data_IF_898208712484
#
_entry.id   IF_898208712484
#
_cell.length_a   1.000
_cell.length_b   1.000
_cell.length_c   1.000
_cell.angle_alpha   90.00
_cell.angle_beta   90.00
_cell.angle_gamma   90.00
#
_symmetry.space_group_name_H-M   'P 1'
#
loop_
_entity.id
_entity.type
_entity.pdbx_description
1 polymer ?
#
# COMPACT_ATOMS: atom_id res chain seq x y z
N UNK A 1 7.95 4.03 12.87
CA UNK A 1 7.09 2.78 12.17
C UNK A 1 6.22 3.26 11.01
N UNK A 2 4.98 3.82 11.21
CA UNK A 2 4.07 4.46 10.22
C UNK A 2 3.97 5.02 9.16
N UNK A 3 4.45 6.53 9.69
CA UNK A 3 4.84 7.23 8.94
C UNK A 3 6.33 7.15 8.20
N UNK A 4 7.36 6.31 8.62
CA UNK A 4 8.47 5.93 7.67
C UNK A 4 8.08 4.86 6.46
N UNK A 5 7.43 4.04 7.13
CA UNK A 5 6.91 3.10 6.06
C UNK A 5 5.89 3.87 4.94
N UNK A 6 4.78 4.64 5.29
CA UNK A 6 4.36 6.04 4.43
C UNK A 6 5.40 6.44 3.21
N UNK A 7 6.61 7.28 3.90
CA UNK A 7 7.30 7.72 3.48
C UNK A 7 8.49 6.82 2.26
N UNK A 8 8.68 5.81 2.77
CA UNK A 8 9.25 5.03 2.07
C UNK A 8 8.76 4.01 0.74
N UNK A 9 6.71 3.74 1.17
CA UNK A 9 6.37 3.45 -0.09
C UNK A 9 6.01 4.80 -1.06
N UNK A 10 6.18 5.76 -0.41
CA UNK A 10 6.17 7.51 -1.37
C UNK A 10 7.75 7.24 -2.15
N UNK A 11 8.92 7.03 -1.59
CA UNK A 11 10.11 6.64 -2.39
C UNK A 11 10.18 5.58 -3.18
N UNK A 12 9.45 4.41 -2.71
CA UNK A 12 9.23 2.92 -4.15
C UNK A 12 8.41 3.57 -4.93
N UNK A 13 6.95 3.98 -4.71
CA UNK A 13 6.63 4.56 -5.97
C UNK A 13 6.73 5.39 -6.82
N UNK A 14 7.90 6.63 -6.20
CA UNK A 14 8.79 6.80 -6.91
C UNK A 14 9.42 6.41 -8.27
N UNK A 15 10.03 5.26 -7.72
CA UNK A 15 11.40 4.46 -8.31
C UNK A 15 10.76 3.78 -8.99
N UNK A 16 9.59 3.35 -9.13
CA UNK A 16 8.50 2.08 -9.99
C UNK A 16 7.82 3.17 -11.27
N UNK A 17 7.71 4.43 -10.60
CA UNK A 17 7.45 5.70 -11.77
C UNK A 17 8.36 5.93 -12.91
N UNK A 18 9.62 5.87 -12.01
CA UNK A 18 10.74 6.86 -13.04
C UNK A 18 11.20 5.54 -13.79
N UNK A 19 11.17 4.26 -13.24
CA UNK A 19 11.61 2.97 -14.29
C UNK A 19 10.35 3.19 -15.43
N UNK A 20 9.11 2.72 -15.07
CA UNK A 20 8.41 2.87 -16.43
C UNK A 20 8.08 4.47 -17.08
N UNK A 21 8.45 5.42 -16.44
CA UNK A 21 8.68 7.01 -17.52
C UNK A 21 9.96 6.44 -18.53
N UNK A 22 11.02 5.81 -17.94
CA UNK A 22 12.73 5.49 -18.66
C UNK A 22 11.88 4.34 -20.08
N UNK A 23 11.29 3.31 -19.22
CA UNK A 23 10.68 2.56 -20.19
C UNK A 23 10.05 2.88 -21.68
N UNK A 24 9.37 3.84 -21.32
CA UNK A 24 8.05 4.33 -22.14
C UNK A 24 9.41 5.81 -23.21
N UNK A 25 9.99 6.12 -22.43
CA UNK A 25 11.35 7.02 -23.31
C UNK A 25 12.32 6.28 -24.44
N UNK A 26 12.39 5.07 -24.06
CA UNK A 26 13.08 4.00 -24.85
C UNK A 26 12.35 3.31 -25.46
N UNK A 27 10.95 3.31 -25.34
CA UNK A 27 10.05 2.37 -26.53
C UNK A 27 9.74 3.59 -27.50
N UNK A 28 10.02 5.39 -26.88
CA UNK A 28 9.79 5.97 -27.76
C UNK A 28 10.72 6.71 -28.97
N UNK A 29 12.02 6.77 -28.40
CA UNK A 29 13.21 6.31 -29.16
C UNK A 29 13.34 5.16 -29.86
N UNK A 30 13.32 4.08 -29.87
CA UNK A 30 12.88 2.91 -30.79
C UNK A 30 11.87 3.17 -32.19
N UNK A 31 10.75 3.73 -31.58
CA UNK A 31 10.13 3.97 -32.83
C UNK A 31 9.78 4.79 -33.72
N UNK A 32 10.45 6.17 -32.91
CA UNK A 32 11.27 7.40 -33.63
C UNK A 32 12.33 6.65 -34.95
N UNK A 33 13.13 5.74 -34.46
CA UNK A 33 14.02 5.55 -35.00
C UNK A 33 13.71 4.62 -36.69
N UNK A 34 12.45 3.64 -36.25
CA UNK A 34 11.66 2.76 -36.99
C UNK A 34 10.85 3.96 -37.83
N UNK A 35 10.27 4.36 -37.46
CA UNK A 35 9.71 5.49 -38.53
C UNK A 35 10.65 6.02 -39.22
N UNK A 36 11.75 6.55 -38.85
CA UNK A 36 12.94 7.10 -39.52
C UNK A 36 13.49 6.50 -40.89
N UNK A 37 13.40 4.87 -40.37
CA UNK A 37 13.91 4.10 -41.17
C UNK A 37 13.06 3.75 -42.38
N UNK A 38 11.73 3.65 -41.87
CA UNK A 38 10.90 3.58 -42.93
C UNK A 38 10.54 4.52 -43.82
N UNK A 39 10.69 6.04 -43.62
CA UNK A 39 10.92 7.07 -43.94
C UNK A 39 12.05 6.94 -45.01
N UNK A 40 13.19 6.86 -45.12
CA UNK A 40 13.93 6.61 -46.02
C UNK A 40 13.88 5.49 -46.62
N UNK A 41 12.85 4.45 -46.43
CA UNK A 41 12.41 3.20 -47.56
C UNK A 41 11.69 3.59 -48.54
N UNK A 42 10.93 4.95 -48.16
CA UNK A 42 9.95 5.24 -49.44
C UNK A 42 10.70 5.93 -49.90
N UNK A 43 11.33 7.26 -49.56
CA UNK A 43 11.72 7.93 -50.00
C UNK A 43 13.35 7.60 -51.12
N UNK A 44 13.48 6.13 -50.98
CA UNK A 44 14.24 5.64 -52.09
C UNK A 44 13.84 5.13 -53.11
N UNK A 45 12.29 4.60 -53.08
CA UNK A 45 11.81 3.75 -53.93
C UNK A 45 11.44 4.48 -55.49
N UNK A 46 11.52 4.03 -56.46
CA UNK A 46 11.57 4.66 -57.76
C UNK A 46 9.66 4.79 -57.55
N UNK A 47 9.28 6.04 -57.78
CA UNK A 47 8.06 6.31 -58.32
C UNK A 47 6.98 4.92 -59.26
N UNK A 48 7.91 4.87 -60.49
CA UNK A 48 7.12 4.00 -60.96
C UNK A 48 7.11 2.58 -60.72
N UNK A 49 7.65 2.25 -59.63
CA UNK A 49 7.22 1.05 -58.99
C UNK A 49 5.69 1.13 -57.53
N UNK A 50 4.66 1.31 -58.22
CA UNK A 50 3.51 1.72 -57.21
C UNK A 50 3.53 1.08 -56.00
N UNK A 51 3.07 -0.03 -56.52
CA UNK A 51 2.93 -1.49 -55.69
C UNK A 51 3.91 -1.32 -54.36
N UNK A 52 5.21 -1.06 -54.79
CA UNK A 52 6.12 -1.22 -53.81
C UNK A 52 6.15 0.26 -53.16
N UNK A 53 5.84 1.19 -54.04
CA UNK A 53 5.72 2.87 -53.09
C UNK A 53 4.89 2.25 -51.72
N UNK A 54 3.31 1.90 -52.51
CA UNK A 54 2.15 1.89 -51.60
C UNK A 54 2.31 0.77 -50.38
N UNK A 55 2.80 0.23 -50.38
CA UNK A 55 3.53 -0.82 -49.04
C UNK A 55 4.03 -0.03 -48.17
N UNK A 56 5.46 0.48 -48.86
CA UNK A 56 6.57 1.17 -48.09
C UNK A 56 5.58 2.31 -46.98
N UNK A 57 4.42 3.45 -48.12
CA UNK A 57 3.95 3.95 -47.53
C UNK A 57 2.93 3.64 -46.08
N UNK A 58 2.33 2.71 -46.24
CA UNK A 58 1.72 1.69 -45.45
C UNK A 58 2.50 1.67 -43.80
N UNK A 59 3.32 1.02 -44.83
CA UNK A 59 4.67 0.84 -43.13
C UNK A 59 4.84 2.28 -42.47
N UNK A 60 5.43 3.18 -43.17
CA UNK A 60 5.68 4.38 -42.73
C UNK A 60 5.00 4.58 -41.46
N UNK A 61 3.79 4.91 -42.29
CA UNK A 61 2.25 5.30 -41.82
C UNK A 61 1.90 4.52 -40.50
N UNK A 62 2.27 3.13 -40.25
CA UNK A 62 2.28 2.34 -39.21
C UNK A 62 2.90 2.62 -37.90
N UNK A 63 4.07 3.00 -38.56
CA UNK A 63 5.46 3.33 -37.61
C UNK A 63 5.25 4.62 -37.21
N UNK A 64 4.66 5.83 -37.89
CA UNK A 64 4.34 6.88 -37.44
C UNK A 64 2.76 6.91 -36.04
N UNK A 65 2.27 5.84 -36.58
CA UNK A 65 0.97 5.57 -35.57
C UNK A 65 1.25 5.29 -33.92
N UNK A 66 2.78 4.20 -34.03
CA UNK A 66 3.39 3.98 -32.96
C UNK A 66 4.27 4.57 -32.06
N UNK A 67 4.67 6.15 -32.87
CA UNK A 67 5.28 7.04 -32.31
C UNK A 67 4.50 7.56 -31.37
N UNK A 68 2.95 7.91 -32.18
CA UNK A 68 2.04 8.80 -31.58
C UNK A 68 1.64 8.35 -30.44
N UNK A 69 1.32 6.96 -30.37
CA UNK A 69 0.56 5.92 -29.28
C UNK A 69 1.62 6.29 -28.26
N UNK A 70 3.20 5.99 -28.45
CA UNK A 70 4.32 6.08 -27.04
C UNK A 70 3.86 7.71 -26.96
N UNK A 71 3.89 8.43 -27.92
CA UNK A 71 4.08 10.20 -27.05
C UNK A 71 2.99 10.41 -26.24
N UNK A 72 1.55 9.73 -26.66
CA UNK A 72 -0.06 9.78 -25.87
C UNK A 72 0.57 9.39 -24.56
N UNK A 73 1.21 8.03 -24.41
CA UNK A 73 1.30 7.48 -23.33
C UNK A 73 2.32 8.20 -22.53
N UNK A 74 3.57 8.94 -23.06
CA UNK A 74 4.57 9.63 -22.32
C UNK A 74 3.61 11.23 -21.59
N UNK A 75 2.68 11.79 -22.67
CA UNK A 75 2.17 12.49 -21.80
C UNK A 75 0.82 12.35 -21.18
N UNK A 76 0.27 11.10 -21.17
CA UNK A 76 -0.73 10.91 -20.47
C UNK A 76 0.40 10.61 -18.73
N UNK A 77 1.80 10.52 -18.60
CA UNK A 77 1.88 9.58 -17.42
C UNK A 77 2.65 10.79 -16.60
N UNK A 78 2.59 12.24 -17.69
CA UNK A 78 3.18 13.73 -17.06
C UNK A 78 2.47 13.90 -16.70
N UNK A 79 0.68 13.81 -17.42
CA UNK A 79 -0.41 14.92 -16.97
C UNK A 79 -0.55 14.13 -15.89
N UNK A 80 -0.68 12.73 -15.38
CA UNK A 80 -1.32 12.10 -14.08
C UNK A 80 -0.21 12.38 -12.65
N UNK A 81 1.22 13.13 -13.05
CA UNK A 81 2.25 13.15 -12.09
C UNK A 81 1.48 13.59 -10.53
N UNK A 82 1.05 13.32 -9.78
CA UNK A 82 1.12 13.87 -8.43
C UNK A 82 2.44 14.80 -7.71
N UNK A 83 2.25 15.71 -8.18
CA UNK A 83 3.53 16.96 -7.72
C UNK A 83 4.57 16.22 -6.48
N UNK A 84 5.49 15.99 -6.65
CA UNK A 84 6.43 15.62 -5.87
C UNK A 84 6.00 16.39 -4.64
N UNK A 85 6.28 15.83 -3.38
CA UNK A 85 5.97 16.71 -1.84
C UNK A 85 7.34 17.07 -2.15
N UNK A 86 7.53 18.51 -1.47
CA UNK A 86 8.46 19.22 -1.37
C UNK A 86 8.74 18.64 -0.14
N UNK A 87 10.28 19.39 0.43
CA UNK A 87 10.99 18.91 1.79
C UNK A 87 10.31 19.44 2.62
N UNK A 88 9.33 20.45 2.74
CA UNK A 88 9.15 21.24 3.62
C UNK A 88 7.69 20.56 3.85
N UNK A 89 6.63 20.15 2.83
CA UNK A 89 5.89 19.02 3.15
C UNK A 89 5.73 17.81 3.55
N UNK A 90 6.73 16.79 3.27
CA UNK A 90 7.39 15.70 3.98
C UNK A 90 7.77 16.15 5.49
N UNK A 91 8.65 16.91 5.88
CA UNK A 91 8.72 17.76 7.25
C UNK A 91 7.48 17.67 7.89
N UNK A 92 6.67 18.53 7.60
CA UNK A 92 4.82 18.83 8.08
C UNK A 92 4.55 17.02 7.89
N UNK A 93 4.31 16.37 7.33
CA UNK A 93 3.89 15.07 7.50
C UNK A 93 4.57 14.27 8.37
N UNK A 94 5.84 14.36 8.56
CA UNK A 94 6.63 13.64 9.76
C UNK A 94 6.07 14.27 10.82
N UNK A 95 6.13 15.70 10.88
CA UNK A 95 5.27 16.09 12.71
C UNK A 95 4.63 16.16 13.47
N UNK A 96 3.40 16.00 12.06
CA UNK A 96 1.89 15.33 12.21
C UNK A 96 1.67 14.10 12.76
N UNK A 97 2.21 13.37 11.62
CA UNK A 97 2.70 11.91 12.60
C UNK A 97 3.16 11.47 14.20
N UNK A 98 4.18 12.53 14.33
CA UNK A 98 4.94 12.60 15.94
C UNK A 98 3.96 13.10 16.49
N UNK A 99 3.19 14.20 16.60
CA UNK A 99 1.94 14.88 17.55
C UNK A 99 1.11 13.50 17.34
N UNK A 100 0.33 13.15 16.27
CA UNK A 100 -0.54 12.10 16.84
C UNK A 100 0.18 10.69 17.93
N UNK A 101 1.38 9.95 17.47
CA UNK A 101 1.63 9.37 18.51
C UNK A 101 1.72 10.38 19.99
N UNK A 102 2.08 10.93 19.74
CA UNK A 102 2.32 11.64 21.15
C UNK A 102 0.31 12.16 21.66
N UNK A 103 -0.11 12.80 20.96
CA UNK A 103 -1.57 12.46 21.70
C UNK A 103 -2.04 11.39 21.79
N UNK A 104 -1.85 10.07 21.35
CA UNK A 104 -2.06 9.23 21.80
C UNK A 104 -2.03 8.52 23.00
N UNK A 105 -0.26 8.34 23.13
CA UNK A 105 -0.10 8.38 24.74
C UNK A 105 -0.20 9.08 25.58
N UNK A 106 -0.75 10.00 25.68
CA UNK A 106 -1.07 11.10 27.08
C UNK A 106 -1.68 10.71 28.09
N UNK A 107 -1.63 11.47 29.28
CA UNK A 107 -1.58 10.64 30.15
C UNK A 107 -3.34 10.48 30.60
N UNK A 108 -3.81 11.48 30.70
CA UNK A 108 -5.15 11.93 30.40
C UNK A 108 -5.82 11.61 28.97
N UNK A 109 -5.20 11.22 27.97
CA UNK A 109 -6.07 10.38 27.24
C UNK A 109 -7.03 9.38 27.64
N UNK A 110 -8.40 10.11 27.18
CA UNK A 110 -9.53 9.22 27.49
C UNK A 110 -9.69 8.24 25.94
N UNK A 111 -10.64 7.25 26.66
CA UNK A 111 -11.28 5.91 25.98
C UNK A 111 -12.09 6.78 24.32
N UNK A 112 -12.58 7.88 24.83
CA UNK A 112 -13.35 8.88 23.92
C UNK A 112 -12.55 9.54 23.24
N UNK A 113 -11.47 10.47 23.44
CA UNK A 113 -10.13 10.64 22.76
C UNK A 113 -9.40 9.70 21.66
N UNK A 114 -8.75 8.40 22.56
CA UNK A 114 -8.69 7.69 21.70
C UNK A 114 -9.44 7.11 20.37
N UNK A 115 -10.46 6.75 20.60
CA UNK A 115 -11.71 6.92 19.68
C UNK A 115 -11.76 8.01 18.38
N UNK A 116 -11.94 9.27 19.33
CA UNK A 116 -11.89 10.06 17.80
C UNK A 116 -10.73 9.57 17.27
N UNK A 117 -9.42 9.70 17.38
CA UNK A 117 -8.22 9.99 16.87
C UNK A 117 -7.82 8.72 15.47
N UNK A 118 -8.77 7.46 16.16
CA UNK A 118 -8.63 6.48 15.36
C UNK A 118 -9.95 6.44 14.26
N UNK A 119 -11.22 7.51 14.72
CA UNK A 119 -11.97 7.69 13.52
C UNK A 119 -11.24 8.90 12.29
N UNK A 120 -10.69 9.33 12.51
CA UNK A 120 -10.00 10.35 11.62
C UNK A 120 -8.74 9.51 10.65
N UNK A 121 -8.62 8.57 11.34
CA UNK A 121 -7.13 7.79 10.30
C UNK A 121 -7.57 6.75 9.69
N UNK A 122 -8.30 5.90 10.42
CA UNK A 122 -9.20 4.35 10.39
C UNK A 122 -10.17 4.94 9.03
N UNK A 123 -10.32 4.41 8.16
CA UNK A 123 -11.84 4.19 7.08
C UNK A 123 -12.45 3.36 7.54
N UNK A 124 -11.80 2.01 7.47
CA UNK A 124 -12.43 0.96 7.63
C UNK A 124 -11.69 -0.56 8.28
N UNK A 125 -12.06 -1.69 8.81
CA UNK A 125 -11.16 -2.86 8.85
C UNK A 125 -11.96 -3.61 8.71
N UNK A 126 -11.99 -4.54 7.54
CA UNK A 126 -12.22 -5.60 7.17
C UNK A 126 -11.76 -6.97 8.10
N UNK A 127 -12.01 -7.54 8.71
CA UNK A 127 -11.94 -8.88 9.40
C UNK A 127 -12.36 -10.09 9.12
N UNK A 128 -11.93 -11.19 8.65
CA UNK A 128 -12.36 -12.80 8.05
C UNK A 128 -11.97 -13.86 9.30
N UNK A 129 -12.53 -14.70 9.79
CA UNK A 129 -12.55 -15.69 10.67
C UNK A 129 -12.49 -16.61 9.91
N UNK A 130 -11.07 -17.30 10.21
CA UNK A 130 -10.66 -18.79 8.92
C UNK A 130 -10.09 -19.75 10.52
N UNK A 131 -10.98 -20.86 11.13
CA UNK A 131 -10.39 -21.97 11.77
C UNK A 131 -10.35 -21.06 13.11
N UNK A 132 -9.24 -21.14 13.58
CA UNK A 132 -8.36 -20.65 14.89
C UNK A 132 -7.96 -19.13 14.61
N UNK A 133 -8.11 -18.64 13.32
CA UNK A 133 -7.13 -17.04 13.36
C UNK A 133 -8.12 -16.40 12.53
N UNK A 134 -7.78 -15.24 13.41
CA UNK A 134 -8.31 -13.55 13.17
C UNK A 134 -7.41 -13.23 12.28
N UNK A 135 -7.97 -12.85 10.86
CA UNK A 135 -7.12 -11.72 9.86
C UNK A 135 -7.75 -10.61 9.97
N UNK A 136 -7.34 -9.60 9.74
CA UNK A 136 -7.31 -8.17 9.34
C UNK A 136 -6.77 -7.48 8.92
N UNK A 137 -7.77 -6.72 7.49
CA UNK A 137 -7.25 -5.75 7.16
C UNK A 137 -8.00 -4.84 7.15
N UNK A 138 -6.81 -3.40 7.84
CA UNK A 138 -7.43 -2.00 8.21
C UNK A 138 -7.35 -0.99 7.18
N UNK A 139 -8.09 -0.51 6.51
CA UNK A 139 -7.84 -0.01 4.90
C UNK A 139 -7.25 1.91 5.85
N UNK A 140 -6.64 2.47 5.44
CA UNK A 140 -6.49 3.80 5.96
C UNK A 140 -6.87 5.01 5.06
N UNK A 141 -7.30 5.90 5.43
CA UNK A 141 -7.74 7.07 4.85
C UNK A 141 -7.03 7.78 3.60
N UNK A 142 -5.68 7.27 3.86
CA UNK A 142 -4.57 7.64 2.85
C UNK A 142 -4.59 6.56 1.47
N UNK A 143 -5.39 5.91 1.88
CA UNK A 143 -5.55 4.79 0.98
C UNK A 143 -4.21 3.19 0.89
N UNK A 144 -3.16 3.36 2.14
CA UNK A 144 -2.64 2.73 2.61
C UNK A 144 -3.46 1.32 2.92
N UNK A 145 -2.97 0.34 3.33
CA UNK A 145 -3.75 -0.91 4.01
C UNK A 145 -2.33 -1.90 4.96
N UNK A 146 -2.63 -2.06 6.08
CA UNK A 146 -2.28 -2.54 6.94
C UNK A 146 -2.53 -3.96 7.31
N UNK A 147 -2.01 -5.16 6.92
CA UNK A 147 -2.99 -6.56 7.62
C UNK A 147 -2.09 -6.82 8.79
N UNK A 148 -2.83 -7.27 9.61
CA UNK A 148 -2.85 -8.11 10.99
C UNK A 148 -3.47 -9.34 10.94
N UNK A 149 -2.70 -10.41 11.70
CA UNK A 149 -3.37 -11.84 12.09
C UNK A 149 -2.92 -12.38 13.39
N UNK A 150 -3.86 -12.77 13.69
CA UNK A 150 -4.08 -13.21 15.41
C UNK A 150 -4.71 -14.14 15.53
N UNK A 151 -4.04 -15.38 16.34
CA UNK A 151 -5.00 -16.41 17.17
C UNK A 151 -5.90 -16.06 17.59
N UNK A 152 -7.20 -16.83 17.35
CA UNK A 152 -8.65 -17.05 18.29
C UNK A 152 -8.14 -17.03 19.86
N UNK A 153 -8.52 -16.94 20.59
CA UNK A 153 -8.46 -16.68 21.98
C UNK A 153 -8.74 -18.62 22.43
N UNK A 154 -8.09 -19.26 22.82
CA UNK A 154 -9.12 -20.54 23.01
C UNK A 154 -9.85 -20.45 23.92
N UNK A 155 -11.58 -21.37 23.87
CA UNK A 155 -12.81 -21.26 24.49
C UNK A 155 -12.16 -21.33 26.32
N UNK A 156 -12.32 -19.88 26.78
CA UNK A 156 -12.46 -19.81 28.27
C UNK A 156 -10.74 -19.11 28.59
N UNK A 157 -10.45 -19.01 27.87
CA UNK A 157 -9.35 -18.06 27.88
C UNK A 157 -9.28 -16.43 27.20
N UNK A 158 -9.68 -15.32 28.01
CA UNK A 158 -10.06 -14.19 27.73
C UNK A 158 -9.51 -12.75 28.98
N UNK A 159 -9.28 -11.65 28.73
CA UNK A 159 -8.93 -10.84 30.15
C UNK A 159 -9.03 -10.83 30.89
N UNK A 160 -10.44 -11.25 31.09
CA UNK A 160 -11.48 -11.64 32.49
C UNK A 160 -11.14 -12.87 32.54
N UNK A 161 -10.32 -13.65 32.55
CA UNK A 161 -10.38 -14.78 32.97
C UNK A 161 -9.50 -15.23 34.57
N UNK A 162 -9.30 -15.75 35.31
CA UNK A 162 -8.47 -16.42 36.02
C UNK A 162 -6.99 -16.41 35.95
N UNK A 163 -6.02 -15.23 36.51
CA UNK A 163 -4.51 -15.31 36.23
C UNK A 163 -4.31 -17.47 36.12
N UNK A 164 -3.50 -17.43 35.25
CA UNK A 164 -2.81 -19.12 34.43
C UNK A 164 -2.60 -19.76 35.70
N UNK A 165 -1.92 -19.07 37.06
CA UNK A 165 -1.64 -19.36 38.66
C UNK A 165 -2.54 -19.75 39.32
N UNK A 166 -3.63 -19.41 39.54
CA UNK A 166 -4.82 -19.17 40.11
C UNK A 166 -5.72 -21.04 39.90
N UNK A 167 -5.53 -21.88 38.84
CA UNK A 167 -5.70 -23.05 38.56
C UNK A 167 -5.05 -24.39 39.62
N UNK A 168 -3.50 -23.87 39.33
CA UNK A 168 -2.66 -24.66 40.37
C UNK A 168 -2.90 -24.45 41.61
N UNK A 169 -3.35 -23.32 42.16
CA UNK A 169 -3.14 -22.69 43.33
C UNK A 169 -4.64 -23.43 43.82
N UNK A 170 -6.00 -23.53 43.20
CA UNK A 170 -6.79 -24.01 43.49
C UNK A 170 -6.88 -25.05 43.92
N UNK A 171 -6.11 -25.89 42.51
CA UNK A 171 -6.17 -27.65 42.92
C UNK A 171 -5.11 -27.52 44.00
N UNK A 172 -3.72 -26.93 44.60
CA UNK A 172 -3.00 -26.92 45.77
C UNK A 172 -3.72 -26.95 46.63
N UNK A 173 -5.05 -25.69 47.04
CA UNK A 173 -5.90 -25.55 48.41
C UNK A 173 -7.18 -26.96 48.45
N UNK A 174 -7.69 -27.53 47.47
CA UNK A 174 -8.86 -27.97 47.07
C UNK A 174 -7.73 -29.20 47.78
N UNK A 175 -6.83 -29.92 47.68
CA UNK A 175 -5.92 -30.86 49.07
C UNK A 175 -6.34 -30.76 50.46
N UNK A 176 -6.66 -29.53 50.66
CA UNK A 176 -6.02 -29.38 52.16
C UNK A 176 -7.57 -28.85 53.04
N UNK A 177 -8.49 -28.09 51.78
CA UNK A 177 -9.33 -27.07 52.27
C UNK A 177 -10.58 -27.41 51.65
N UNK A 178 -11.85 -27.12 51.61
CA UNK A 178 -13.13 -27.61 51.58
C UNK A 178 -13.58 -26.03 50.27
N UNK A 179 -14.15 -26.46 49.24
CA UNK A 179 -14.57 -25.12 48.14
C UNK A 179 -14.85 -24.18 48.80
N UNK A 180 -16.00 -24.26 49.96
CA UNK A 180 -16.39 -23.15 50.73
C UNK A 180 -15.09 -21.79 51.04
N UNK A 181 -14.13 -22.57 51.68
CA UNK A 181 -13.26 -22.31 52.47
C UNK A 181 -11.85 -21.46 51.56
N UNK A 182 -11.93 -21.97 50.57
CA UNK A 182 -10.98 -21.72 49.29
C UNK A 182 -11.77 -20.37 49.04
N UNK A 183 -13.25 -20.40 48.22
CA UNK A 183 -13.73 -18.92 47.46
C UNK A 183 -13.46 -18.14 48.60
N UNK A 184 -13.24 -18.61 50.05
CA UNK A 184 -13.30 -17.31 50.92
C UNK A 184 -12.17 -16.44 51.15
N UNK A 185 -11.07 -17.04 50.35
CA UNK A 185 -9.47 -16.88 50.57
C UNK A 185 -9.01 -16.45 49.17
N UNK A 186 -9.69 -16.47 47.99
CA UNK A 186 -9.17 -16.19 46.73
C UNK A 186 -10.35 -14.50 46.71
N UNK A 187 -11.14 -14.53 47.00
CA UNK A 187 -12.14 -13.30 46.41
C UNK A 187 -11.70 -12.21 47.81
#
# INVERSE_FOLDING_TARGET
>A
MGIEAAVQAIETSKAQSAEKRRQIELALEQARYEAAHAQRQYDAVDPDNRLVAGELERRWNAALAVVREREAELNALETKKPEALSEAERQELLHMGADLERAWHQANATSVTRKRNIRTVVREIVVRVENDRIEMVVHWQGGDHTTLSVMKNKLGHHRWGAAPEIEPLIRALARQLPDKAIAALLN
#
